data_IF_598469114382
#
_entry.id   IF_598469114382
#
_cell.length_a   1.000
_cell.length_b   1.000
_cell.length_c   1.000
_cell.angle_alpha   90.00
_cell.angle_beta   90.00
_cell.angle_gamma   90.00
#
_symmetry.space_group_name_H-M   'P 1'
#
loop_
_entity.id
_entity.type
_entity.pdbx_description
1 polymer ?
#
# COMPACT_ATOMS: atom_id res chain seq x y z
N UNK A 1 -4.38 25.05 54.02
CA UNK A 1 -3.05 24.50 53.92
C UNK A 1 -2.32 24.73 52.13
N UNK A 2 -2.28 25.71 52.14
CA UNK A 2 -2.37 25.92 50.50
C UNK A 2 -0.40 25.78 49.93
N UNK A 3 -0.49 24.57 49.47
CA UNK A 3 0.61 23.73 48.61
C UNK A 3 1.26 25.25 48.26
N UNK A 4 2.90 25.59 47.97
CA UNK A 4 3.30 26.93 47.91
C UNK A 4 3.44 26.43 46.04
N UNK A 5 3.08 27.53 45.21
CA UNK A 5 3.14 27.14 44.17
C UNK A 5 4.51 26.45 43.33
N UNK A 6 5.63 27.13 44.08
CA UNK A 6 6.59 25.96 44.04
C UNK A 6 6.74 24.36 43.85
N UNK A 7 5.91 23.90 45.06
CA UNK A 7 5.78 22.84 45.37
C UNK A 7 4.82 21.62 44.54
N UNK A 8 3.71 21.92 44.09
CA UNK A 8 3.01 22.00 42.92
C UNK A 8 3.77 21.74 41.59
N UNK A 9 4.60 22.90 41.22
CA UNK A 9 5.22 22.47 40.14
C UNK A 9 6.59 21.58 39.72
N UNK A 10 6.88 21.07 41.01
CA UNK A 10 8.04 20.01 41.34
C UNK A 10 7.37 18.68 41.16
N UNK A 11 5.95 18.75 41.54
CA UNK A 11 5.60 17.23 41.43
C UNK A 11 4.93 16.92 39.77
N UNK A 12 4.73 17.85 38.88
CA UNK A 12 4.44 17.70 37.59
C UNK A 12 5.85 16.66 37.12
N UNK A 13 7.25 17.47 37.45
CA UNK A 13 8.02 17.16 36.57
C UNK A 13 8.33 15.22 37.49
N UNK A 14 8.01 14.70 38.73
CA UNK A 14 8.63 14.09 39.20
C UNK A 14 7.61 12.41 39.28
N UNK A 15 6.43 13.52 39.27
CA UNK A 15 5.24 11.94 39.29
C UNK A 15 4.94 11.45 38.37
N UNK A 16 4.75 12.10 37.04
CA UNK A 16 4.61 11.80 35.26
C UNK A 16 5.24 11.01 35.12
N UNK A 17 6.98 10.91 35.24
CA UNK A 17 8.02 9.97 35.11
C UNK A 17 7.36 8.28 35.37
N UNK A 18 6.77 8.12 36.54
CA UNK A 18 6.79 7.25 36.70
C UNK A 18 5.42 6.31 36.45
N UNK A 19 4.52 6.84 35.40
CA UNK A 19 2.74 6.50 34.87
C UNK A 19 3.45 6.05 33.55
N UNK A 20 4.02 7.02 32.63
CA UNK A 20 3.84 6.97 31.55
C UNK A 20 5.32 7.45 31.01
N UNK A 21 5.59 7.01 29.80
CA UNK A 21 7.31 7.04 29.45
C UNK A 21 6.89 8.29 28.87
N UNK A 22 8.05 8.99 28.59
CA UNK A 22 7.89 11.19 27.96
C UNK A 22 9.64 10.87 27.45
N UNK A 23 10.01 10.96 26.70
CA UNK A 23 11.30 11.84 26.95
C UNK A 23 10.86 13.41 27.52
N UNK A 24 12.05 13.94 28.05
CA UNK A 24 12.88 14.90 28.85
C UNK A 24 12.30 15.84 27.86
N UNK A 25 12.52 15.83 26.52
CA UNK A 25 12.75 17.40 25.62
C UNK A 25 11.21 16.97 25.13
N UNK A 26 10.78 15.88 25.33
CA UNK A 26 9.04 15.77 24.61
C UNK A 26 8.20 16.33 26.06
N UNK A 27 8.39 16.09 27.46
CA UNK A 27 7.50 16.69 28.69
C UNK A 27 7.91 18.37 28.56
N UNK A 28 8.96 18.83 28.42
CA UNK A 28 9.40 20.03 28.81
C UNK A 28 8.53 20.43 27.27
N UNK A 29 8.13 20.20 26.04
CA UNK A 29 7.43 20.95 25.08
C UNK A 29 6.05 20.75 25.48
N UNK A 30 5.43 19.84 25.86
CA UNK A 30 3.92 19.63 26.17
C UNK A 30 3.93 20.63 27.37
N UNK A 31 4.58 20.73 28.00
CA UNK A 31 4.51 22.13 29.47
C UNK A 31 4.39 23.11 28.65
N UNK A 32 5.58 23.40 27.97
CA UNK A 32 5.74 24.63 27.04
C UNK A 32 4.01 25.00 26.51
N UNK A 33 3.89 24.08 25.34
CA UNK A 33 2.74 24.07 25.08
C UNK A 33 1.10 23.89 25.73
N UNK A 34 0.93 23.53 27.06
CA UNK A 34 0.15 23.94 27.84
C UNK A 34 0.22 25.34 28.31
N UNK A 35 1.57 25.82 28.74
CA UNK A 35 1.58 27.31 29.20
C UNK A 35 0.97 28.27 27.73
N UNK A 36 1.58 28.18 26.90
CA UNK A 36 0.73 28.83 25.69
C UNK A 36 -0.64 29.15 25.13
N UNK A 37 -1.03 27.74 24.89
CA UNK A 37 -2.43 27.61 25.08
C UNK A 37 -3.57 26.96 26.06
N UNK A 38 -3.25 26.73 27.44
CA UNK A 38 -3.97 26.11 28.29
C UNK A 38 -4.20 24.95 28.25
N UNK A 39 -4.42 24.54 29.44
CA UNK A 39 -4.97 22.93 29.78
C UNK A 39 -6.26 22.85 28.91
N UNK A 40 -6.34 21.88 27.94
CA UNK A 40 -7.22 21.14 27.41
C UNK A 40 -8.58 20.77 28.14
N UNK A 41 -9.96 21.01 27.57
CA UNK A 41 -10.98 21.03 28.40
C UNK A 41 -11.22 19.52 29.23
N UNK A 42 -10.36 18.40 28.19
CA UNK A 42 -10.34 16.80 28.25
C UNK A 42 -9.63 16.40 28.23
N UNK A 43 -9.02 15.60 29.09
CA UNK A 43 -7.45 15.12 28.91
C UNK A 43 -7.89 12.82 28.66
N UNK A 44 -8.53 13.00 27.89
CA UNK A 44 -9.15 11.55 27.36
C UNK A 44 -8.09 10.97 26.31
N UNK A 45 -7.69 10.02 25.74
CA UNK A 45 -7.56 9.47 25.06
C UNK A 45 -8.26 9.46 23.60
N UNK A 46 -9.70 9.55 24.16
CA UNK A 46 -10.87 9.73 23.03
C UNK A 46 -10.74 11.09 22.71
N UNK A 47 -10.60 12.34 23.86
CA UNK A 47 -10.85 13.48 23.72
C UNK A 47 -10.09 14.24 22.45
N UNK A 48 -8.49 13.23 22.84
CA UNK A 48 -7.32 13.77 22.14
C UNK A 48 -7.44 13.31 20.94
N UNK A 49 -7.92 12.26 20.37
CA UNK A 49 -8.37 11.47 19.11
C UNK A 49 -9.64 11.94 18.77
N UNK A 50 -10.54 12.65 19.01
CA UNK A 50 -11.20 13.31 18.80
C UNK A 50 -11.05 14.93 17.92
N UNK A 51 -10.35 15.88 18.97
CA UNK A 51 -9.54 17.01 19.16
C UNK A 51 -8.66 17.15 17.66
N UNK A 52 -7.85 15.92 17.41
CA UNK A 52 -7.26 15.81 16.77
C UNK A 52 -7.54 15.72 14.90
N UNK A 53 -8.78 14.58 15.35
CA UNK A 53 -9.82 14.89 13.54
C UNK A 53 -10.74 15.93 13.53
N UNK A 54 -11.01 16.60 14.34
CA UNK A 54 -11.82 17.65 14.12
C UNK A 54 -10.83 18.83 13.52
N UNK A 55 -9.29 18.54 14.27
CA UNK A 55 -8.43 19.52 13.81
C UNK A 55 -7.68 19.07 12.09
N UNK A 56 -8.45 17.93 11.46
CA UNK A 56 -8.14 17.30 10.37
C UNK A 56 -8.95 18.22 9.43
N UNK A 57 -8.07 18.89 7.90
CA UNK A 57 -9.67 18.52 7.25
C UNK A 57 -10.31 17.12 6.83
N UNK A 58 -10.85 17.01 6.51
CA UNK A 58 -11.45 15.90 6.76
C UNK A 58 -12.26 15.63 5.06
N UNK A 59 -12.88 16.69 4.63
CA UNK A 59 -13.38 17.47 3.84
C UNK A 59 -12.21 17.92 2.88
N UNK A 60 -11.98 17.62 1.14
CA UNK A 60 -11.51 18.18 0.50
C UNK A 60 -11.94 18.47 -0.97
N UNK A 61 -12.24 19.18 -2.27
CA UNK A 61 -12.58 18.93 -3.07
C UNK A 61 -12.32 17.57 -3.97
N UNK A 62 -11.64 16.82 -3.58
CA UNK A 62 -10.83 15.26 -3.96
C UNK A 62 -12.00 14.43 -3.51
N UNK A 63 -12.51 14.96 -2.31
CA UNK A 63 -13.52 14.15 -1.18
C UNK A 63 -12.89 14.12 -0.30
N UNK A 64 -13.47 12.60 0.88
CA UNK A 64 -12.94 13.16 2.32
C UNK A 64 -11.68 12.42 2.64
N UNK A 65 -10.63 12.71 3.46
CA UNK A 65 -9.34 12.30 3.59
C UNK A 65 -9.35 10.92 4.50
N UNK A 66 -10.36 10.67 5.31
CA UNK A 66 -10.82 9.12 6.03
C UNK A 66 -11.77 8.61 4.96
N UNK A 67 -11.82 7.63 4.20
CA UNK A 67 -12.67 6.85 3.69
C UNK A 67 -12.64 5.11 4.04
N UNK A 68 -13.27 4.42 3.25
CA UNK A 68 -13.50 2.57 3.27
C UNK A 68 -13.31 2.22 2.34
N UNK A 69 -13.29 0.83 2.38
CA UNK A 69 -12.99 0.19 0.71
C UNK A 69 -13.78 -0.47 1.43
N UNK A 70 -14.44 -1.11 -0.20
CA UNK A 70 -15.50 -2.72 0.65
C UNK A 70 -14.67 -3.80 0.10
N UNK A 71 -14.81 -5.02 1.30
CA UNK A 71 -13.97 -5.96 0.36
C UNK A 71 -13.89 -7.19 0.32
N UNK A 72 -14.36 -7.99 -0.10
CA UNK A 72 -15.48 -9.49 -0.28
C UNK A 72 -14.51 -10.27 0.78
N UNK A 73 -15.54 -10.65 1.29
CA UNK A 73 -14.66 -12.02 2.33
C UNK A 73 -15.04 -13.02 1.99
N UNK A 74 -14.24 -14.14 2.45
CA UNK A 74 -14.55 -15.84 2.18
C UNK A 74 -15.48 -16.10 2.46
N UNK A 75 -16.28 -15.75 3.94
CA UNK A 75 -17.86 -16.43 3.92
C UNK A 75 -18.98 -15.31 3.08
N UNK A 76 -18.72 -14.95 1.43
CA UNK A 76 -19.49 -14.29 1.15
C UNK A 76 -19.78 -12.71 1.55
N UNK A 77 -19.68 -12.59 2.41
CA UNK A 77 -20.17 -10.77 2.90
C UNK A 77 -19.03 -9.76 2.79
N UNK A 78 -19.54 -8.73 2.07
CA UNK A 78 -18.64 -7.27 2.23
C UNK A 78 -18.65 -7.15 3.24
N UNK A 79 -17.42 -6.06 3.59
CA UNK A 79 -16.64 -5.43 4.37
C UNK A 79 -16.29 -4.40 4.62
N UNK A 80 -16.43 -3.23 4.71
CA UNK A 80 -15.57 -2.26 4.92
C UNK A 80 -14.43 -2.13 5.84
N UNK A 81 -13.36 -1.33 5.01
CA UNK A 81 -12.24 -1.65 5.92
C UNK A 81 -11.59 0.09 5.67
N UNK A 82 -11.08 0.49 6.77
CA UNK A 82 -10.57 2.40 6.36
C UNK A 82 -9.62 2.19 5.86
N UNK A 83 -9.54 3.30 4.88
CA UNK A 83 -8.59 3.62 3.94
C UNK A 83 -8.47 5.03 4.18
N UNK A 84 -7.16 5.97 3.85
CA UNK A 84 -6.74 7.05 3.40
C UNK A 84 -7.14 7.27 1.62
N UNK A 85 -7.88 8.45 1.30
CA UNK A 85 -8.19 8.77 0.07
C UNK A 85 -6.67 9.33 -0.13
N UNK A 86 -6.10 8.63 -1.21
CA UNK A 86 -4.94 8.73 -1.39
C UNK A 86 -4.77 10.89 -2.27
N UNK A 87 -5.81 11.17 -2.96
CA UNK A 87 -5.65 12.07 -3.89
C UNK A 87 -6.19 13.18 -3.18
N UNK A 88 -7.31 13.52 -1.76
CA UNK A 88 -7.13 13.94 -0.98
C UNK A 88 -6.18 13.96 -0.19
N UNK A 89 -5.29 13.06 0.43
CA UNK A 89 -4.28 13.38 1.17
C UNK A 89 -3.47 14.15 0.72
N UNK A 90 -2.71 13.90 -0.99
CA UNK A 90 -2.07 14.73 -1.29
C UNK A 90 -2.31 16.12 -1.68
N UNK A 91 -3.64 16.57 -2.30
CA UNK A 91 -4.36 17.74 -1.73
C UNK A 91 -4.00 18.24 -0.41
N UNK A 92 -4.54 17.98 0.47
CA UNK A 92 -4.28 18.15 2.04
C UNK A 92 -2.47 18.81 2.01
N UNK A 93 -1.86 17.81 1.72
CA UNK A 93 -0.13 18.13 2.32
C UNK A 93 0.35 19.47 1.47
N UNK A 94 -0.52 19.81 0.48
CA UNK A 94 -0.05 20.63 -0.91
C UNK A 94 -0.23 21.59 -0.26
N UNK A 95 -1.46 21.80 0.32
CA UNK A 95 -2.41 23.00 1.21
C UNK A 95 -1.92 23.40 2.75
N UNK A 96 -1.32 22.60 3.64
CA UNK A 96 -0.47 22.30 5.09
C UNK A 96 0.88 22.67 4.90
N UNK A 97 1.51 21.96 4.01
CA UNK A 97 3.15 22.46 4.21
C UNK A 97 3.99 23.36 2.89
N UNK A 98 3.94 24.33 2.97
CA UNK A 98 4.07 25.46 2.10
C UNK A 98 5.69 25.09 1.49
N UNK A 99 6.41 24.34 2.16
CA UNK A 99 7.57 23.92 1.68
C UNK A 99 7.67 23.02 0.82
N UNK A 100 6.63 21.57 1.15
CA UNK A 100 6.57 20.76 0.18
C UNK A 100 5.54 20.87 -1.15
N UNK A 101 4.69 21.99 -0.83
CA UNK A 101 3.83 22.87 -2.46
C UNK A 101 5.36 23.46 -3.24
N UNK A 102 5.98 24.38 -2.70
CA UNK A 102 6.86 24.83 -3.22
C UNK A 102 8.29 23.87 -4.66
N UNK A 103 8.48 23.01 -3.60
CA UNK A 103 9.31 22.02 -3.88
C UNK A 103 8.56 21.20 -5.13
N UNK A 104 7.36 20.51 -4.54
CA UNK A 104 6.61 19.63 -5.80
C UNK A 104 5.68 20.96 -6.98
N UNK A 105 5.57 21.82 -7.08
CA UNK A 105 5.93 22.67 -8.05
C UNK A 105 6.71 22.81 -8.92
N UNK A 106 7.82 22.85 -8.54
CA UNK A 106 9.44 22.79 -8.98
C UNK A 106 9.61 21.49 -10.07
N UNK A 107 9.12 20.34 -9.66
CA UNK A 107 8.85 19.21 -10.39
C UNK A 107 8.70 19.69 -12.04
N UNK A 108 8.82 18.40 -13.15
CA UNK A 108 8.69 18.85 -14.31
C UNK A 108 6.81 18.47 -14.66
N UNK A 109 6.06 19.06 -15.24
CA UNK A 109 4.74 18.64 -14.66
C UNK A 109 4.54 18.40 -15.72
N UNK A 110 3.36 17.38 -15.04
CA UNK A 110 2.46 16.27 -15.89
C UNK A 110 1.45 16.41 -17.09
N UNK A 111 1.68 15.81 -17.85
CA UNK A 111 0.51 16.02 -19.05
C UNK A 111 0.03 14.89 -19.52
N UNK A 112 -1.34 14.79 -20.41
CA UNK A 112 -1.89 13.67 -20.44
C UNK A 112 -0.58 12.42 -21.28
N UNK A 113 0.05 12.90 -22.54
CA UNK A 113 1.12 12.54 -23.48
C UNK A 113 2.20 11.92 -22.65
N UNK A 114 2.81 12.86 -20.97
CA UNK A 114 3.64 12.22 -19.90
C UNK A 114 3.22 12.80 -18.60
N UNK A 115 2.39 11.05 -18.24
CA UNK A 115 1.68 11.33 -17.10
C UNK A 115 2.67 10.61 -16.02
N UNK A 116 2.37 11.45 -14.52
CA UNK A 116 3.50 10.74 -13.49
C UNK A 116 3.03 9.06 -13.17
N UNK A 117 4.00 8.72 -12.83
CA UNK A 117 4.33 7.16 -12.43
C UNK A 117 4.12 7.45 -11.11
N UNK A 118 3.00 6.26 -11.06
CA UNK A 118 2.63 6.21 -9.02
C UNK A 118 2.98 4.83 -8.51
N UNK A 119 3.95 4.26 -7.77
CA UNK A 119 4.19 3.67 -7.12
C UNK A 119 3.56 2.97 -5.80
N UNK A 120 3.15 1.88 -5.22
CA UNK A 120 2.15 1.60 -4.51
C UNK A 120 3.10 0.28 -3.58
N UNK A 121 3.56 0.19 -2.40
CA UNK A 121 4.59 -0.78 -1.57
C UNK A 121 3.25 -1.52 -1.09
N UNK A 122 3.43 -2.57 -1.21
CA UNK A 122 2.95 -3.18 0.24
C UNK A 122 3.97 -3.95 1.18
N UNK A 123 4.33 -3.62 2.36
CA UNK A 123 4.54 -4.62 3.47
C UNK A 123 3.95 -5.18 4.58
N UNK A 124 4.42 -6.66 5.08
CA UNK A 124 3.95 -7.27 5.76
C UNK A 124 4.56 -7.03 7.04
N UNK A 125 4.03 -6.10 8.13
CA UNK A 125 4.74 -5.74 9.16
C UNK A 125 4.64 -6.45 10.64
N UNK A 126 5.56 -7.46 11.20
CA UNK A 126 5.63 -8.45 12.38
C UNK A 126 5.63 -7.12 13.69
N UNK A 127 4.77 -6.58 14.86
CA UNK A 127 5.39 -5.81 15.69
C UNK A 127 6.01 -7.06 16.66
N UNK A 128 6.74 -6.63 17.46
CA UNK A 128 7.62 -7.36 18.24
C UNK A 128 8.55 -8.69 17.62
N UNK A 129 8.48 -9.64 18.56
CA UNK A 129 9.70 -10.69 18.20
C UNK A 129 8.82 -11.60 17.15
N UNK A 130 9.36 -11.46 15.81
CA UNK A 130 8.78 -12.44 14.76
C UNK A 130 8.75 -13.63 14.76
N UNK A 131 9.47 -14.07 15.69
CA UNK A 131 9.45 -15.65 15.85
C UNK A 131 8.99 -16.15 16.69
N UNK A 132 8.19 -15.50 17.23
CA UNK A 132 6.46 -16.05 17.97
C UNK A 132 6.05 -16.79 16.84
N UNK A 133 5.53 -18.27 17.70
CA UNK A 133 4.50 -19.03 17.11
C UNK A 133 3.24 -18.03 16.32
N UNK A 134 2.79 -17.47 17.54
CA UNK A 134 1.59 -17.06 17.35
C UNK A 134 2.15 -15.68 17.07
N UNK A 135 2.03 -14.50 16.09
CA UNK A 135 1.84 -13.30 15.59
C UNK A 135 -0.01 -12.41 15.11
N UNK A 136 -0.49 -12.49 15.99
CA UNK A 136 -2.00 -11.88 15.94
C UNK A 136 -1.78 -10.68 15.77
N UNK A 137 -0.71 -9.71 15.98
CA UNK A 137 -0.46 -8.71 16.29
C UNK A 137 0.42 -8.01 14.51
N UNK A 138 0.58 -9.33 13.67
CA UNK A 138 1.14 -9.18 12.37
C UNK A 138 0.23 -8.32 11.24
N UNK A 139 0.45 -7.17 10.85
CA UNK A 139 -0.47 -6.36 9.91
C UNK A 139 -0.03 -6.58 8.34
N UNK A 140 -0.32 -5.78 7.32
CA UNK A 140 -0.71 -5.61 5.83
C UNK A 140 -0.43 -4.32 5.62
N UNK A 141 0.25 -3.40 5.55
CA UNK A 141 0.36 -2.14 4.95
C UNK A 141 0.76 -1.55 3.47
N UNK A 142 -0.82 -0.86 3.04
CA UNK A 142 -0.12 -0.40 1.35
C UNK A 142 0.43 1.57 1.78
N UNK A 143 1.33 1.55 0.96
CA UNK A 143 1.60 2.91 0.85
C UNK A 143 1.91 2.63 -0.74
N UNK A 144 2.45 4.54 -0.80
CA UNK A 144 2.50 5.12 -2.29
C UNK A 144 3.65 6.16 -2.16
N UNK A 145 4.18 6.37 -3.56
CA UNK A 145 4.91 7.19 -3.54
C UNK A 145 4.23 7.76 -5.29
N UNK A 146 5.51 9.31 -5.95
CA UNK A 146 5.92 9.22 -7.16
C UNK A 146 6.79 9.40 -7.75
N UNK A 147 7.26 8.34 -8.70
CA UNK A 147 8.51 8.14 -9.17
C UNK A 147 9.54 9.83 -9.52
N UNK A 148 8.26 10.43 -10.36
CA UNK A 148 9.24 11.98 -10.25
C UNK A 148 9.75 12.62 -9.08
N UNK A 149 9.08 12.06 -7.73
CA UNK A 149 10.19 12.44 -6.56
C UNK A 149 11.38 12.06 -6.80
N UNK A 150 12.14 11.64 -7.65
CA UNK A 150 13.72 11.30 -8.24
C UNK A 150 14.08 10.38 -7.26
N UNK A 151 15.39 11.18 -6.54
CA UNK A 151 16.12 10.75 -5.82
C UNK A 151 15.77 10.86 -4.30
N UNK A 152 14.61 12.06 -3.88
CA UNK A 152 13.89 11.95 -3.01
C UNK A 152 12.61 10.74 -2.44
N UNK A 153 12.76 9.56 -3.44
CA UNK A 153 11.69 8.60 -3.76
C UNK A 153 12.13 7.55 -2.77
N UNK A 154 12.96 7.14 -2.11
CA UNK A 154 13.40 6.81 -1.37
C UNK A 154 13.23 7.37 0.50
N UNK A 155 13.10 8.41 0.72
CA UNK A 155 12.66 9.52 1.84
C UNK A 155 11.57 8.69 2.19
N UNK A 156 11.16 8.19 3.58
CA UNK A 156 10.31 7.40 4.37
C UNK A 156 9.10 8.52 4.06
N UNK A 157 9.31 9.97 4.27
CA UNK A 157 8.28 11.06 4.45
C UNK A 157 7.92 11.36 3.01
N UNK A 158 8.06 10.99 1.95
CA UNK A 158 7.69 10.69 0.38
C UNK A 158 6.67 9.79 0.61
N UNK A 159 6.58 8.79 1.21
CA UNK A 159 5.58 7.53 1.18
C UNK A 159 4.41 7.59 2.07
N UNK A 160 3.27 8.11 1.34
CA UNK A 160 1.84 8.11 1.63
C UNK A 160 1.51 7.34 2.12
N UNK A 161 0.54 7.03 3.10
CA UNK A 161 -0.15 5.89 3.63
C UNK A 161 -1.90 5.67 2.96
N UNK A 162 -1.95 4.32 2.53
CA UNK A 162 -3.32 4.26 2.17
C UNK A 162 -4.46 3.41 3.00
N UNK A 163 -3.93 2.31 3.36
CA UNK A 163 -4.30 1.50 4.58
C UNK A 163 -3.63 0.19 4.92
N UNK A 164 -4.10 -0.16 6.47
CA UNK A 164 -3.53 -1.54 7.50
C UNK A 164 -4.81 -2.36 7.30
N UNK A 165 -4.14 -3.62 7.09
CA UNK A 165 -5.09 -4.95 7.46
C UNK A 165 -4.18 -5.37 8.01
N UNK A 166 -4.99 -6.34 9.41
CA UNK A 166 -4.23 -7.43 10.03
C UNK A 166 -4.12 -8.57 8.89
N UNK A 167 -3.45 -9.35 9.69
CA UNK A 167 -3.00 -10.59 8.71
C UNK A 167 -4.06 -11.19 8.75
N UNK A 168 -4.37 -11.65 10.28
CA UNK A 168 -5.60 -12.14 10.08
C UNK A 168 -6.97 -11.99 9.64
N UNK A 169 -6.90 -10.59 9.27
CA UNK A 169 -8.45 -10.49 8.67
C UNK A 169 -7.94 -10.52 6.91
N UNK A 170 -6.27 -10.13 6.73
CA UNK A 170 -6.11 -10.26 5.05
C UNK A 170 -6.72 -12.07 4.58
N UNK A 171 -6.30 -13.13 5.76
CA UNK A 171 -7.06 -14.40 5.35
C UNK A 171 -8.17 -14.41 5.37
N UNK A 172 -9.15 -13.52 5.83
CA UNK A 172 -10.45 -13.96 5.17
C UNK A 172 -11.01 -12.82 4.24
N UNK A 173 -10.18 -12.28 3.44
CA UNK A 173 -10.23 -11.72 2.69
C UNK A 173 -10.52 -12.27 0.90
N UNK A 174 -11.55 -12.67 0.43
CA UNK A 174 -11.35 -13.59 -1.00
C UNK A 174 -10.55 -12.99 -1.66
N UNK A 175 -9.39 -13.54 -1.93
CA UNK A 175 -8.57 -12.92 -3.34
C UNK A 175 -7.63 -12.09 -2.53
N UNK A 176 -7.43 -12.30 -1.29
CA UNK A 176 -6.72 -11.71 -0.50
C UNK A 176 -5.68 -10.30 -0.86
N UNK A 177 -4.58 -10.22 -1.16
CA UNK A 177 -3.74 -9.08 -1.22
C UNK A 177 -3.95 -8.70 -3.03
N UNK A 178 -5.06 -9.44 -4.15
CA UNK A 178 -4.70 -9.07 -5.37
C UNK A 178 -6.06 -8.22 -4.88
N UNK A 179 -7.02 -8.86 -4.26
CA UNK A 179 -8.27 -8.04 -4.24
C UNK A 179 -8.27 -6.54 -3.85
N UNK A 180 -7.30 -6.29 -2.43
CA UNK A 180 -6.71 -5.07 -1.74
C UNK A 180 -6.42 -4.11 -2.43
N UNK A 181 -5.33 -4.95 -3.53
CA UNK A 181 -4.36 -4.09 -4.25
C UNK A 181 -5.42 -3.30 -5.95
N UNK A 182 -7.02 -4.36 -6.22
CA UNK A 182 -7.85 -3.91 -6.98
C UNK A 182 -8.23 -2.60 -6.97
N UNK A 183 -8.46 -2.39 -5.31
CA UNK A 183 -9.22 -2.06 -4.72
C UNK A 183 -8.41 -0.33 -4.57
N UNK A 184 -7.54 -0.29 -3.82
CA UNK A 184 -6.34 0.28 -3.75
C UNK A 184 -5.74 1.35 -5.18
N UNK A 185 -5.95 0.75 -6.09
CA UNK A 185 -5.76 1.07 -7.54
C UNK A 185 -6.64 1.84 -7.90
N UNK A 186 -8.02 1.49 -7.78
CA UNK A 186 -9.23 2.48 -8.06
C UNK A 186 -9.47 3.74 -6.89
N UNK A 187 -8.68 4.11 -6.09
CA UNK A 187 -8.58 4.78 -5.08
C UNK A 187 -8.28 6.17 -5.87
N UNK A 188 -7.30 5.95 -7.16
CA UNK A 188 -6.52 6.84 -8.00
C UNK A 188 -7.28 6.69 -9.31
N UNK A 189 -7.98 6.05 -9.68
CA UNK A 189 -8.19 5.74 -11.25
C UNK A 189 -10.14 5.67 -11.25
N UNK A 190 -10.79 5.66 -10.47
CA UNK A 190 -12.11 5.42 -10.74
C UNK A 190 -12.93 7.14 -9.92
N UNK A 191 -14.17 6.61 -10.60
CA UNK A 191 -15.10 7.70 -10.05
C UNK A 191 -14.84 8.12 -8.75
N UNK A 192 -15.30 8.80 -8.18
CA UNK A 192 -15.41 10.53 -9.26
C UNK A 192 -13.92 11.32 -9.82
N UNK A 193 -12.65 10.71 -8.91
CA UNK A 193 -11.19 11.20 -9.88
C UNK A 193 -10.68 9.81 -10.18
N UNK A 194 -10.41 10.12 -11.78
CA UNK A 194 -9.54 9.39 -12.48
C UNK A 194 -8.14 10.38 -12.96
N UNK A 195 -7.23 10.27 -12.08
CA UNK A 195 -5.97 10.36 -12.44
C UNK A 195 -5.31 10.16 -14.12
N UNK A 196 -5.58 9.64 -14.76
CA UNK A 196 -4.99 8.91 -15.98
C UNK A 196 -5.93 10.29 -17.01
N UNK A 197 -7.04 10.57 -16.84
CA UNK A 197 -7.97 11.71 -17.20
C UNK A 197 -7.17 13.23 -16.91
N UNK A 198 -6.60 13.32 -15.75
CA UNK A 198 -5.87 14.42 -15.06
C UNK A 198 -7.17 14.95 -13.92
N UNK A 199 -6.66 15.31 -13.15
CA UNK A 199 -7.37 16.12 -11.79
C UNK A 199 -6.65 16.96 -11.84
N UNK A 200 -7.22 18.48 -11.28
CA UNK A 200 -7.04 19.51 -11.12
C UNK A 200 -6.49 19.98 -9.33
N UNK A 201 -5.36 20.04 -9.26
CA UNK A 201 -4.83 20.54 -7.96
C UNK A 201 -4.61 22.35 -8.13
N UNK A 202 -5.67 23.09 -7.45
CA UNK A 202 -5.36 24.60 -7.01
C UNK A 202 -4.71 24.41 -5.45
N UNK A 203 -3.38 24.91 -6.14
CA UNK A 203 -2.38 25.41 -4.79
C UNK A 203 -2.41 26.50 -4.31
N UNK A 204 -2.43 27.28 -2.86
CA UNK A 204 -2.07 28.25 -2.95
C UNK A 204 -0.75 28.79 -3.25
N UNK A 205 -0.77 30.11 -3.76
CA UNK A 205 -0.13 30.92 -4.52
C UNK A 205 0.73 30.45 -5.61
N UNK A 206 0.51 29.24 -5.75
CA UNK A 206 1.26 28.75 -7.31
C UNK A 206 0.08 27.97 -8.19
N UNK A 207 -1.24 28.62 -8.14
CA UNK A 207 -2.23 28.26 -9.32
C UNK A 207 -2.65 27.21 -9.52
N UNK A 208 -3.66 26.91 -10.19
CA UNK A 208 -4.19 26.01 -10.78
C UNK A 208 -3.43 24.57 -11.90
N UNK A 209 -2.74 23.34 -11.21
CA UNK A 209 -2.60 22.76 -12.52
C UNK A 209 -3.15 20.93 -12.39
N UNK A 210 -2.81 20.72 -13.56
CA UNK A 210 -3.16 19.19 -13.91
C UNK A 210 -2.55 18.24 -13.22
N UNK A 211 -2.70 17.28 -12.21
CA UNK A 211 -1.80 16.33 -12.44
C UNK A 211 -2.78 14.98 -13.19
N UNK A 212 -1.43 14.34 -13.89
CA UNK A 212 -1.84 13.16 -14.68
C UNK A 212 -0.95 12.12 -14.76
N UNK A 213 -1.52 11.01 -13.97
CA UNK A 213 -0.68 9.64 -13.45
C UNK A 213 -1.30 8.58 -13.96
N UNK A 214 -0.48 7.47 -14.09
CA UNK A 214 -0.38 6.05 -13.90
C UNK A 214 0.51 5.22 -12.53
N UNK A 215 -0.66 4.03 -12.73
CA UNK A 215 0.22 3.29 -11.95
C UNK A 215 1.32 2.21 -12.50
N UNK A 216 2.79 2.45 -11.97
CA UNK A 216 3.52 2.61 -12.92
C UNK A 216 4.30 0.86 -12.04
N UNK A 217 4.46 1.10 -10.85
CA UNK A 217 5.48 -0.19 -10.35
C UNK A 217 4.52 -0.30 -8.98
N UNK A 218 4.54 -1.71 -8.45
CA UNK A 218 4.50 -2.21 -7.03
C UNK A 218 5.67 -2.70 -6.60
N UNK A 219 6.02 -2.49 -5.18
CA UNK A 219 6.87 -2.68 -4.67
C UNK A 219 6.87 -3.56 -3.45
N UNK A 220 7.28 -4.81 -3.19
CA UNK A 220 6.92 -6.04 -2.29
C UNK A 220 8.00 -6.42 -2.42
N UNK A 221 7.94 -7.48 -1.26
CA UNK A 221 9.03 -8.85 -1.15
C UNK A 221 8.22 -9.55 -2.08
N UNK A 222 9.27 -10.55 -2.32
CA UNK A 222 8.67 -12.04 -2.97
C UNK A 222 7.62 -12.61 -3.13
N UNK A 223 7.33 -12.71 -1.29
CA UNK A 223 6.14 -13.07 -0.88
C UNK A 223 5.11 -12.64 -0.44
N UNK A 224 5.00 -11.27 -0.23
CA UNK A 224 3.99 -10.17 -1.06
C UNK A 224 3.11 -9.72 -2.66
N UNK A 225 4.69 -10.08 -3.60
CA UNK A 225 4.34 -10.07 -4.99
C UNK A 225 3.67 -11.40 -5.26
N UNK A 226 3.87 -12.36 -4.52
CA UNK A 226 3.17 -13.94 -5.05
C UNK A 226 1.47 -13.36 -4.44
N UNK A 227 1.74 -12.89 -3.66
CA UNK A 227 0.19 -12.71 -3.45
C UNK A 227 -0.85 -11.45 -4.44
N UNK A 228 -0.27 -10.52 -4.61
CA UNK A 228 -0.74 -9.56 -5.48
C UNK A 228 -1.07 -9.82 -6.71
N UNK A 229 0.64 -10.60 -7.14
CA UNK A 229 0.25 -11.09 -8.48
C UNK A 229 -0.42 -12.30 -8.56
N UNK A 230 -1.55 -13.27 -7.45
CA UNK A 230 -1.85 -14.25 -7.62
C UNK A 230 -0.74 -15.39 -8.40
N UNK A 231 0.54 -15.29 -8.04
CA UNK A 231 1.79 -15.81 -8.95
C UNK A 231 2.11 -17.50 -8.01
N UNK A 232 2.02 -18.15 -8.41
CA UNK A 232 2.40 -19.72 -7.58
C UNK A 232 3.76 -19.34 -7.19
N UNK A 233 4.92 -18.74 -7.73
CA UNK A 233 6.23 -18.71 -7.44
C UNK A 233 6.89 -20.24 -7.86
N UNK A 234 7.88 -20.29 -7.24
CA UNK A 234 8.46 -21.67 -6.90
C UNK A 234 7.67 -22.98 -6.98
N UNK A 235 5.99 -23.08 -6.47
CA UNK A 235 5.27 -23.84 -6.66
C UNK A 235 4.46 -24.11 -7.92
N UNK A 236 4.66 -23.27 -9.20
CA UNK A 236 4.02 -23.38 -10.86
C UNK A 236 5.86 -23.84 -11.03
N UNK A 237 5.41 -24.61 -12.42
CA UNK A 237 5.86 -25.23 -13.58
C UNK A 237 6.85 -23.87 -14.10
N UNK A 238 5.66 -23.24 -14.68
CA UNK A 238 6.30 -21.35 -15.32
C UNK A 238 7.01 -20.54 -13.40
N UNK A 239 8.02 -20.69 -12.96
CA UNK A 239 8.11 -20.27 -11.85
C UNK A 239 8.52 -19.13 -11.55
N UNK A 240 8.45 -17.82 -12.71
CA UNK A 240 9.21 -16.80 -12.31
C UNK A 240 8.05 -15.88 -13.58
N UNK A 241 7.52 -14.59 -12.46
CA UNK A 241 6.67 -13.66 -13.00
C UNK A 241 6.83 -13.37 -14.04
N UNK A 242 8.35 -12.99 -14.11
CA UNK A 242 9.16 -12.12 -15.32
C UNK A 242 9.07 -12.91 -16.30
N UNK A 243 9.49 -14.02 -16.09
CA UNK A 243 9.96 -14.56 -17.37
C UNK A 243 9.14 -15.77 -18.15
N UNK A 244 9.27 -15.71 -19.59
CA UNK A 244 8.19 -16.90 -20.40
C UNK A 244 8.85 -17.98 -20.66
N UNK A 245 10.09 -18.25 -20.80
CA UNK A 245 10.82 -19.48 -20.97
C UNK A 245 11.14 -20.05 -19.90
N UNK A 246 11.45 -19.38 -18.33
CA UNK A 246 12.02 -20.06 -17.36
C UNK A 246 10.89 -20.92 -16.50
N UNK A 247 10.96 -22.46 -16.66
CA UNK A 247 10.79 -23.82 -16.06
C UNK A 247 11.34 -23.91 -15.55
N UNK A 248 10.80 -24.73 -14.15
CA UNK A 248 11.48 -25.58 -12.99
C UNK A 248 12.38 -27.02 -13.37
N UNK A 249 13.38 -26.64 -12.82
CA UNK A 249 14.34 -27.70 -13.52
C UNK A 249 13.76 -28.70 -13.21
N UNK A 250 12.90 -29.23 -11.89
CA UNK A 250 12.13 -30.73 -11.23
C UNK A 250 11.62 -31.28 -12.88
N UNK A 251 10.71 -30.37 -13.57
CA UNK A 251 9.78 -30.57 -14.48
C UNK A 251 10.70 -31.51 -15.89
N UNK A 252 11.81 -31.19 -15.86
CA UNK A 252 12.85 -31.53 -17.23
C UNK A 252 12.11 -31.18 -18.55
N UNK A 253 11.64 -30.11 -18.23
CA UNK A 253 10.42 -29.83 -20.02
C UNK A 253 11.47 -28.78 -20.94
N UNK A 254 12.86 -28.22 -20.58
CA UNK A 254 13.42 -27.67 -21.23
C UNK A 254 14.60 -28.90 -21.64
N UNK A 255 14.53 -30.11 -21.64
CA UNK A 255 15.25 -30.87 -22.11
C UNK A 255 14.28 -31.96 -22.93
N UNK A 256 13.39 -31.81 -23.31
CA UNK A 256 11.88 -32.23 -24.26
C UNK A 256 11.60 -31.13 -24.91
N UNK A 257 12.11 -30.39 -24.68
CA UNK A 257 11.92 -28.36 -25.45
C UNK A 257 12.65 -28.81 -26.70
N UNK A 258 11.81 -29.52 -28.47
CA UNK A 258 12.48 -29.41 -29.39
C UNK A 258 12.57 -28.58 -30.31
N UNK A 259 11.89 -26.81 -29.56
CA UNK A 259 11.99 -25.39 -29.79
C UNK A 259 13.28 -24.93 -29.07
N UNK A 260 13.55 -25.74 -28.12
CA UNK A 260 14.94 -24.81 -27.42
C UNK A 260 15.16 -23.75 -26.44
N UNK A 261 13.85 -23.00 -26.78
CA UNK A 261 13.31 -21.72 -25.92
C UNK A 261 13.07 -21.70 -24.38
N UNK A 262 12.59 -23.22 -23.93
CA UNK A 262 12.49 -23.44 -22.42
C UNK A 262 13.82 -23.85 -21.96
N UNK A 263 14.49 -22.85 -20.79
CA UNK A 263 15.59 -22.91 -19.53
C UNK A 263 15.39 -23.40 -18.66
N UNK A 264 15.90 -24.14 -17.66
CA UNK A 264 16.06 -24.89 -16.31
C UNK A 264 15.98 -23.71 -15.41
N UNK A 265 15.21 -23.38 -13.99
CA UNK A 265 15.11 -22.59 -13.04
C UNK A 265 16.67 -22.41 -12.28
N UNK A 266 17.73 -23.41 -12.67
CA UNK A 266 19.14 -23.27 -12.55
C UNK A 266 20.01 -22.67 -13.69
N UNK A 267 19.48 -21.53 -14.19
CA UNK A 267 20.21 -21.17 -15.32
C UNK A 267 20.90 -19.85 -14.68
N UNK A 268 22.04 -19.77 -15.05
CA UNK A 268 22.72 -18.77 -14.39
C UNK A 268 22.82 -17.33 -15.30
N UNK A 269 22.62 -17.21 -16.38
CA UNK A 269 22.66 -16.21 -17.42
C UNK A 269 21.55 -15.77 -17.77
N UNK A 270 21.55 -14.29 -17.49
CA UNK A 270 20.09 -14.22 -17.77
C UNK A 270 19.52 -13.49 -19.14
N UNK A 271 20.71 -12.98 -20.00
CA UNK A 271 20.31 -13.38 -21.31
C UNK A 271 19.49 -14.83 -21.89
N UNK A 272 19.64 -15.49 -21.15
CA UNK A 272 18.88 -16.81 -21.63
C UNK A 272 17.02 -16.60 -21.26
N UNK A 273 17.00 -16.31 -20.70
CA UNK A 273 16.04 -15.68 -20.17
C UNK A 273 15.25 -14.67 -21.07
N UNK A 274 13.87 -14.77 -21.09
CA UNK A 274 12.92 -14.07 -21.88
C UNK A 274 12.24 -13.37 -21.21
N UNK A 275 11.51 -12.07 -21.47
CA UNK A 275 10.80 -11.46 -20.48
C UNK A 275 9.01 -11.98 -20.87
N UNK A 276 8.87 -12.21 -19.80
CA UNK A 276 7.24 -11.74 -20.00
C UNK A 276 6.43 -10.51 -20.26
N UNK A 277 5.81 -11.17 -21.07
CA UNK A 277 4.78 -9.91 -21.45
C UNK A 277 3.35 -9.07 -20.40
N UNK A 278 2.81 -7.96 -20.19
CA UNK A 278 1.46 -8.04 -19.84
C UNK A 278 0.59 -8.53 -19.88
N UNK A 279 0.29 -8.74 -21.86
CA UNK A 279 -0.93 -9.03 -22.33
C UNK A 279 -0.83 -10.53 -22.82
N UNK A 280 0.45 -11.33 -22.56
CA UNK A 280 0.34 -12.82 -22.16
C UNK A 280 0.03 -12.92 -21.18
N UNK A 281 0.56 -12.33 -19.47
CA UNK A 281 0.26 -12.97 -18.98
C UNK A 281 -1.62 -12.46 -18.28
N UNK A 282 -1.91 -11.39 -19.07
CA UNK A 282 -3.35 -11.31 -19.13
C UNK A 282 -4.01 -12.55 -19.74
N UNK A 283 -3.62 -13.05 -21.12
CA UNK A 283 -4.44 -13.60 -22.00
C UNK A 283 -4.06 -15.27 -20.83
N UNK A 284 -3.15 -15.48 -19.88
CA UNK A 284 -3.22 -16.52 -19.01
C UNK A 284 -4.16 -17.07 -18.43
N UNK A 285 -4.37 -15.67 -17.28
CA UNK A 285 -5.40 -15.48 -16.56
C UNK A 285 -6.73 -15.34 -16.90
N UNK A 286 -7.62 -14.98 -18.05
CA UNK A 286 -8.52 -15.13 -18.84
C UNK A 286 -8.69 -16.75 -19.14
N UNK A 287 -7.76 -17.22 -19.84
CA UNK A 287 -7.57 -18.05 -20.11
C UNK A 287 -8.11 -19.32 -18.76
N UNK A 288 -7.41 -19.14 -17.82
CA UNK A 288 -7.88 -20.13 -16.26
C UNK A 288 -9.10 -19.30 -15.92
N UNK A 289 -9.61 -18.23 -16.14
CA UNK A 289 -10.90 -17.98 -15.69
C UNK A 289 -11.88 -18.91 -16.60
N UNK A 290 -11.67 -18.86 -17.79
CA UNK A 290 -12.31 -19.42 -19.06
C UNK A 290 -12.54 -21.08 -18.75
N UNK A 291 -11.69 -21.76 -17.97
CA UNK A 291 -11.07 -23.07 -17.83
C UNK A 291 -12.41 -23.38 -16.11
N UNK A 292 -12.13 -22.72 -15.43
CA UNK A 292 -12.40 -23.08 -14.33
C UNK A 292 -13.74 -23.57 -13.90
N UNK A 293 -14.85 -23.56 -14.79
CA UNK A 293 -16.30 -23.78 -14.86
C UNK A 293 -16.36 -25.01 -15.55
N UNK A 294 -14.88 -25.52 -16.65
CA UNK A 294 -15.04 -26.58 -17.87
C UNK A 294 -14.13 -27.60 -17.29
N UNK A 295 -12.90 -27.38 -16.34
CA UNK A 295 -12.26 -28.30 -15.80
C UNK A 295 -12.86 -29.00 -14.67
N UNK A 296 -12.44 -30.03 -14.49
CA UNK A 296 -12.29 -30.36 -12.98
C UNK A 296 -11.24 -30.40 -12.01
N UNK A 297 -11.55 -30.44 -10.53
CA UNK A 297 -10.27 -29.86 -9.70
C UNK A 297 -9.36 -30.15 -10.23
N UNK A 298 -8.93 -31.84 -10.49
CA UNK A 298 -7.80 -32.06 -10.36
C UNK A 298 -6.75 -30.99 -11.61
N UNK A 299 -7.71 -31.15 -12.79
CA UNK A 299 -6.64 -30.56 -14.25
C UNK A 299 -6.49 -29.18 -14.00
N UNK A 300 -7.38 -28.54 -13.47
CA UNK A 300 -7.44 -26.91 -13.35
C UNK A 300 -6.49 -26.96 -12.24
N UNK A 301 -6.00 -27.71 -11.41
CA UNK A 301 -5.09 -27.03 -10.54
C UNK A 301 -3.27 -27.41 -11.05
N UNK A 302 -3.62 -28.64 -12.04
CA UNK A 302 -2.48 -28.50 -13.23
C UNK A 302 -1.78 -27.82 -14.23
N UNK A 303 -3.25 -27.24 -14.80
CA UNK A 303 -3.31 -26.20 -15.68
C UNK A 303 -2.07 -25.04 -14.81
N UNK A 304 -3.51 -24.18 -13.83
CA UNK A 304 -2.79 -23.65 -13.04
C UNK A 304 -1.00 -23.40 -12.26
N UNK A 305 -0.49 -24.91 -12.03
CA UNK A 305 0.55 -25.17 -12.15
C UNK A 305 1.48 -24.69 -13.27
N UNK A 306 1.12 -25.25 -14.26
CA UNK A 306 1.71 -25.17 -15.82
C UNK A 306 1.96 -23.65 -16.16
N UNK A 307 1.00 -22.72 -16.04
CA UNK A 307 0.82 -21.40 -16.00
C UNK A 307 1.70 -20.86 -15.06
N UNK A 308 2.22 -21.14 -13.79
CA UNK A 308 2.63 -20.57 -12.52
C UNK A 308 1.77 -19.42 -11.80
N UNK A 309 0.26 -19.06 -12.39
CA UNK A 309 -0.77 -18.65 -11.96
C UNK A 309 -1.59 -19.15 -11.08
N UNK A 310 -2.56 -18.75 -10.29
CA UNK A 310 -3.23 -19.18 -9.09
C UNK A 310 -4.79 -18.26 -9.60
N UNK A 311 -5.37 -18.74 -9.50
CA UNK A 311 -7.20 -18.44 -10.41
C UNK A 311 -8.05 -17.62 -9.03
N UNK A 312 -8.72 -16.17 -9.19
CA UNK A 312 -9.09 -16.03 -7.97
C UNK A 312 -10.70 -14.74 -8.59
N UNK A 313 -11.96 -15.54 -8.59
CA UNK A 313 -12.53 -14.83 -9.06
C UNK A 313 -12.64 -13.35 -8.32
N UNK A 314 -12.07 -12.85 -7.47
CA UNK A 314 -12.09 -11.62 -7.02
C UNK A 314 -10.61 -10.89 -7.01
N UNK A 315 -10.02 -11.75 -7.69
CA UNK A 315 -8.53 -11.07 -7.58
C UNK A 315 -8.50 -10.38 -8.72
N UNK A 316 -7.29 -9.82 -9.22
CA UNK A 316 -7.34 -8.25 -10.22
C UNK A 316 -6.37 -8.90 -11.45
N UNK A 317 -5.86 -10.10 -11.32
CA UNK A 317 -5.86 -10.76 -12.41
C UNK A 317 -6.61 -11.94 -13.37
#
# INVERSE_FOLDING_TARGET
MSASSSDASRRVYTHTHRRSYVSQSGLVEVLKSVKENGLPSAVSRGALKRARGDALMNETPLGSLFTTTALECTDGRSREFPCINPLACLWMVLHQCQRFSEWFHGLTPSSFSSPWDLTVCCDEIAPGNALKPTNERKIVAFYWSILQFGRLVHAEELWLHILVIRSSLMRKIRGGYSQVLAKVSRLFFAAPWDLRMGIQLSVPGMGDRFLFGRLSMVVADEACLKQLWSFKGAGGTMMCFKCSNVVTHSSRLDAFDASGVLVPSCVTSLSQCRLQTCEAIKLNAKHLRYQSSVLNKTRFEELEQALGLTYDPCGDL
#
